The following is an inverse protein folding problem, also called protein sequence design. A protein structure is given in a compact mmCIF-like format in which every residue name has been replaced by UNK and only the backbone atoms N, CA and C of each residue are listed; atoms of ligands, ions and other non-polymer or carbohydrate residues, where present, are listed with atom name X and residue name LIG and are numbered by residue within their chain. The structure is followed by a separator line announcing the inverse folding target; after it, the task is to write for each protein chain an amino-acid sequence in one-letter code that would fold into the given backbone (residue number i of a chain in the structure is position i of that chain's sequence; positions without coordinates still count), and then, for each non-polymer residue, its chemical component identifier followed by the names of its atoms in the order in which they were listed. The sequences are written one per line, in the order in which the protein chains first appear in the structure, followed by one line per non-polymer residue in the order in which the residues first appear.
data_IF_035398598445
#
_entry.id   IF_035398598445
#
_cell.length_a   1.000
_cell.length_b   1.000
_cell.length_c   1.000
_cell.angle_alpha   90.00
_cell.angle_beta   90.00
_cell.angle_gamma   90.00
#
_symmetry.space_group_name_H-M   'P 1'
#
loop_
_entity.id
_entity.type
_entity.pdbx_description
1 polymer ?
#
# COMPACT_ATOMS: atom_id res chain seq x y z
N UNK A 1 -3.49 9.10 -10.11
CA UNK A 1 -2.08 9.13 -9.63
C UNK A 1 -1.67 7.27 -10.08
N UNK A 2 -0.69 6.88 -10.80
CA UNK A 2 -0.69 5.56 -11.72
C UNK A 2 0.19 4.88 -10.54
N UNK A 3 0.38 3.82 -10.02
CA UNK A 3 1.02 3.30 -8.87
C UNK A 3 1.97 2.05 -10.29
N UNK A 4 3.29 2.54 -10.08
CA UNK A 4 3.82 1.18 -11.18
C UNK A 4 4.91 0.82 -10.17
N UNK A 5 4.72 -0.68 -10.73
CA UNK A 5 5.25 -1.83 -10.21
C UNK A 5 6.65 -1.42 -9.32
N UNK A 6 7.32 -1.49 -7.96
CA UNK A 6 8.62 -1.47 -7.71
C UNK A 6 8.39 0.34 -6.84
N UNK A 7 7.15 0.60 -6.92
CA UNK A 7 6.90 1.38 -5.54
C UNK A 7 7.47 0.82 -5.01
N UNK A 8 8.30 0.98 -3.64
CA UNK A 8 8.17 0.97 -2.06
C UNK A 8 7.49 2.11 -1.41
N UNK A 9 6.75 1.54 -0.32
CA UNK A 9 6.20 2.30 0.75
C UNK A 9 6.47 1.93 1.82
N UNK A 10 6.45 2.60 3.06
CA UNK A 10 6.91 2.26 4.40
C UNK A 10 5.88 2.76 4.96
N UNK A 11 5.54 2.30 6.60
CA UNK A 11 4.88 2.55 7.60
C UNK A 11 3.58 2.30 7.36
N UNK A 12 3.13 0.89 6.23
CA UNK A 12 1.73 0.69 5.96
C UNK A 12 1.23 -0.14 7.44
N UNK A 13 -0.67 0.35 7.11
CA UNK A 13 -1.09 0.12 8.56
C UNK A 13 -2.14 -1.58 7.66
N UNK A 14 -2.61 -1.94 8.79
CA UNK A 14 -3.82 -3.11 8.36
C UNK A 14 -5.06 -2.31 8.63
N UNK A 15 -5.91 -2.85 7.53
CA UNK A 15 -7.45 -2.21 7.47
C UNK A 15 -8.46 -3.47 7.93
N UNK A 16 -9.77 -3.04 8.70
CA UNK A 16 -10.57 -3.78 9.01
C UNK A 16 -10.45 -5.31 7.90
N UNK A 17 -10.00 -5.24 6.68
CA UNK A 17 -10.15 -6.13 5.83
C UNK A 17 -8.54 -6.62 5.20
N UNK A 18 -8.96 -8.07 5.59
CA UNK A 18 -7.59 -8.48 5.87
C UNK A 18 -7.16 -8.44 4.04
N UNK A 19 -7.78 -8.32 3.10
CA UNK A 19 -7.71 -8.21 1.46
C UNK A 19 -6.64 -6.63 1.55
N UNK A 20 -6.91 -5.96 1.97
CA UNK A 20 -6.92 -4.32 2.16
C UNK A 20 -5.82 -3.72 3.29
N UNK A 21 -4.83 -2.86 2.73
CA UNK A 21 -3.77 -2.02 3.69
C UNK A 21 -3.87 -0.35 3.03
N UNK A 22 -3.79 -0.06 4.50
CA UNK A 22 -3.81 1.68 4.45
C UNK A 22 -2.19 2.02 4.27
N UNK A 23 -1.89 2.88 3.09
CA UNK A 23 -0.38 3.08 3.14
C UNK A 23 -0.48 4.65 2.47
N UNK A 24 0.92 5.55 3.10
CA UNK A 24 1.13 6.88 2.43
C UNK A 24 1.84 6.68 1.29
N UNK A 25 1.94 7.10 0.17
CA UNK A 25 2.47 8.20 -0.85
C UNK A 25 3.21 9.35 -0.60
N UNK A 26 3.83 9.85 -1.03
CA UNK A 26 4.66 11.44 -1.01
C UNK A 26 3.36 12.26 -1.42
N UNK A 27 2.37 12.09 -2.25
CA UNK A 27 1.78 12.53 -3.14
C UNK A 27 0.31 12.29 -2.44
N UNK A 28 0.05 11.21 -1.90
CA UNK A 28 -1.85 10.64 -1.72
C UNK A 28 -1.61 9.85 -0.02
N UNK A 29 -2.27 10.79 1.29
CA UNK A 29 -2.05 10.33 2.60
C UNK A 29 -3.45 8.86 2.07
N UNK A 30 -3.60 8.20 2.75
CA UNK A 30 -4.64 7.15 3.23
C UNK A 30 -5.03 6.35 1.82
N UNK A 31 -3.83 6.10 1.26
CA UNK A 31 -4.11 4.69 0.02
C UNK A 31 -4.52 4.30 0.64
N UNK A 32 -5.78 3.15 0.09
CA UNK A 32 -6.14 1.96 0.54
C UNK A 32 -5.51 1.43 -0.87
N UNK A 33 -4.92 -0.13 -0.55
CA UNK A 33 -3.90 -0.95 -1.59
C UNK A 33 -5.25 -2.52 -1.46
N UNK A 34 -4.99 -3.25 -2.49
CA UNK A 34 -5.49 -4.39 -1.85
C UNK A 34 -3.88 -5.86 -1.83
N UNK A 35 -4.01 -6.66 -1.11
CA UNK A 35 -2.92 -7.21 -0.76
C UNK A 35 -1.95 -8.14 -1.81
N UNK A 36 -3.04 -8.78 -2.68
CA UNK A 36 -2.90 -9.09 -4.02
C UNK A 36 -1.90 -9.00 -4.79
N UNK A 37 -1.79 -7.40 -4.69
CA UNK A 37 -0.48 -6.44 -5.40
C UNK A 37 0.98 -6.62 -4.72
N UNK A 38 0.64 -6.79 -3.41
CA UNK A 38 1.97 -6.10 -2.69
C UNK A 38 2.60 -7.54 -2.75
N UNK A 39 4.08 -7.23 -2.28
CA UNK A 39 4.89 -8.02 -1.96
C UNK A 39 5.67 -7.52 -0.84
N UNK A 40 6.00 -8.27 0.12
CA UNK A 40 6.95 -7.69 1.44
C UNK A 40 8.37 -7.36 1.15
N UNK A 41 8.54 -6.40 1.05
CA UNK A 41 10.32 -6.30 0.65
C UNK A 41 10.66 -5.86 2.17
N UNK A 42 11.96 -6.95 2.27
CA UNK A 42 12.72 -6.88 3.15
C UNK A 42 14.00 -6.44 2.57
#
# INVERSE_FOLDING_TARGET
MTLKKGTKVKNIRLADNAEEVECNTPEIKGLVLKTCFLKKVD
#
